data_IF_971560849081
#
_entry.id   IF_971560849081
#
_cell.length_a   1.000
_cell.length_b   1.000
_cell.length_c   1.000
_cell.angle_alpha   90.00
_cell.angle_beta   90.00
_cell.angle_gamma   90.00
#
_symmetry.space_group_name_H-M   'P 1'
#
loop_
_entity.id
_entity.type
_entity.pdbx_description
1 polymer ?
#
# COMPACT_ATOMS: atom_id res chain seq x y z
N UNK A 1 -8.45 -0.45 15.77
CA UNK A 1 -9.06 -0.40 13.88
C UNK A 1 -10.06 -0.87 13.59
N UNK A 2 -10.91 -0.32 13.14
CA UNK A 2 -12.38 -1.38 12.51
C UNK A 2 -12.07 -1.56 11.34
N UNK A 3 -11.94 -2.79 10.89
CA UNK A 3 -11.71 -4.07 9.81
C UNK A 3 -12.62 -3.33 8.76
N UNK A 4 -13.34 -2.82 8.45
CA UNK A 4 -13.91 -2.38 7.15
C UNK A 4 -13.24 -1.06 7.24
N UNK A 5 -12.61 -0.44 8.00
CA UNK A 5 -11.77 0.96 6.97
C UNK A 5 -10.80 0.52 6.58
N UNK A 6 -10.09 -0.99 7.54
CA UNK A 6 -8.84 -1.76 6.66
C UNK A 6 -8.78 -1.88 5.11
N UNK A 7 -9.94 -2.83 4.86
CA UNK A 7 -10.49 -2.87 3.70
C UNK A 7 -10.16 -2.12 3.22
N UNK A 8 -11.22 -1.39 3.21
CA UNK A 8 -11.50 0.07 2.15
C UNK A 8 -10.05 0.51 1.57
N UNK A 9 -9.28 0.66 2.46
CA UNK A 9 -7.78 1.66 2.42
C UNK A 9 -7.20 0.72 1.85
N UNK A 10 -7.18 -0.65 2.19
CA UNK A 10 -6.59 -1.89 1.24
C UNK A 10 -7.30 -1.82 -0.36
N UNK A 11 -8.14 -2.09 -0.26
CA UNK A 11 -8.98 -1.71 -1.94
C UNK A 11 -8.63 -0.36 -2.77
N UNK A 12 -8.31 0.75 -1.69
CA UNK A 12 -8.16 1.96 -2.68
C UNK A 12 -6.19 1.62 -3.10
N UNK A 13 -5.51 1.08 -1.94
CA UNK A 13 -4.60 1.16 -2.97
C UNK A 13 -4.34 -0.24 -3.62
N UNK A 14 -4.81 -1.34 -3.60
CA UNK A 14 -5.14 -2.19 -4.63
C UNK A 14 -5.72 -1.82 -6.05
N UNK A 15 -6.42 -1.06 -5.70
CA UNK A 15 -7.03 -0.27 -7.22
C UNK A 15 -5.89 0.73 -7.52
N UNK A 16 -5.09 1.59 -6.78
CA UNK A 16 -4.38 2.58 -7.55
C UNK A 16 -2.91 1.99 -7.98
N UNK A 17 -2.43 0.47 -7.16
CA UNK A 17 -1.34 0.21 -8.06
C UNK A 17 -1.79 -0.88 -8.86
N UNK A 18 -3.04 -1.12 -9.43
CA UNK A 18 -3.62 -1.46 -11.11
C UNK A 18 -3.38 -2.94 -10.56
N UNK A 19 -3.80 -3.80 -9.57
CA UNK A 19 -4.37 -4.98 -9.00
C UNK A 19 -5.17 -5.38 -9.64
N UNK A 20 -6.07 -4.65 -10.26
CA UNK A 20 -7.49 -5.04 -11.25
C UNK A 20 -6.88 -5.22 -12.44
N UNK A 21 -5.92 -4.39 -12.48
CA UNK A 21 -5.96 -4.48 -14.34
C UNK A 21 -5.00 -6.18 -14.94
N UNK A 22 -5.74 -6.61 -15.40
CA UNK A 22 -5.14 -7.82 -16.24
C UNK A 22 -4.21 -7.83 -16.70
N UNK A 23 -3.28 -8.90 -16.01
CA UNK A 23 -1.49 -8.53 -16.68
C UNK A 23 -0.56 -7.84 -15.90
N UNK A 24 -1.19 -6.90 -15.20
CA UNK A 24 -0.18 -5.92 -14.53
C UNK A 24 0.87 -6.99 -13.76
N UNK A 25 1.79 -5.99 -13.17
CA UNK A 25 2.59 -7.03 -12.19
C UNK A 25 1.78 -7.23 -10.85
N UNK A 26 1.36 -6.47 -10.19
CA UNK A 26 1.12 -6.52 -9.00
C UNK A 26 -0.37 -7.87 -8.75
N UNK A 27 -1.40 -7.95 -10.10
CA UNK A 27 -1.84 -9.12 -10.97
C UNK A 27 -1.31 -10.67 -10.57
N UNK A 28 -0.15 -10.33 -11.57
CA UNK A 28 0.54 -11.43 -11.69
C UNK A 28 1.43 -11.89 -10.73
N UNK A 29 1.48 -11.26 -9.92
CA UNK A 29 2.04 -11.80 -8.22
C UNK A 29 1.40 -11.68 -7.51
N UNK A 30 -0.18 -11.90 -7.19
CA UNK A 30 -1.05 -11.77 -6.37
C UNK A 30 -0.80 -10.83 -5.25
N UNK A 31 0.06 -9.46 -5.40
CA UNK A 31 -0.07 -8.71 -4.40
C UNK A 31 -0.11 -7.29 -4.90
N UNK A 32 -1.41 -7.08 -3.94
CA UNK A 32 -2.77 -5.86 -4.08
C UNK A 32 -1.96 -4.76 -3.68
N UNK A 33 -0.63 -4.89 -3.04
CA UNK A 33 0.08 -3.59 -2.16
C UNK A 33 1.14 -3.48 -3.14
N UNK A 34 1.42 -4.33 -4.40
CA UNK A 34 2.90 -3.63 -4.83
C UNK A 34 3.83 -4.42 -3.62
N UNK A 35 3.51 -4.31 -2.78
CA UNK A 35 4.74 -4.95 -1.03
C UNK A 35 5.77 -5.40 -1.72
N UNK A 36 6.91 -4.79 -0.98
CA UNK A 36 8.22 -5.00 -1.23
C UNK A 36 8.89 -5.32 0.18
N UNK A 37 8.24 -5.97 0.88
CA UNK A 37 8.48 -6.49 2.15
C UNK A 37 7.39 -8.03 2.31
N UNK A 38 7.80 -8.62 2.68
CA UNK A 38 6.49 -9.27 2.94
C UNK A 38 6.70 -9.26 4.71
N UNK A 39 5.59 -9.03 5.20
CA UNK A 39 5.26 -8.73 6.59
C UNK A 39 4.29 -10.03 7.02
N UNK A 40 4.09 -11.19 6.30
CA UNK A 40 3.51 -12.50 6.50
C UNK A 40 3.66 -13.53 6.92
N UNK A 41 5.26 -13.75 5.90
CA UNK A 41 6.11 -14.80 6.05
C UNK A 41 5.36 -15.47 4.85
N UNK A 42 4.62 -14.92 4.32
CA UNK A 42 3.97 -16.04 2.86
C UNK A 42 4.62 -16.05 1.40
N UNK A 43 5.26 -14.81 1.79
CA UNK A 43 5.67 -14.66 0.13
C UNK A 43 6.77 -16.00 -0.29
N UNK A 44 6.38 -16.11 -1.45
CA UNK A 44 6.97 -17.64 -1.99
C UNK A 44 7.88 -16.97 -2.76
N UNK A 45 8.54 -15.93 -3.32
CA UNK A 45 9.60 -15.34 -4.30
C UNK A 45 9.22 -13.61 -4.68
N UNK A 46 10.32 -13.44 -5.87
CA UNK A 46 10.16 -11.79 -5.92
C UNK A 46 10.45 -11.80 -7.24
N UNK A 47 9.63 -10.82 -7.84
CA UNK A 47 9.54 -10.13 -8.94
C UNK A 47 10.61 -9.03 -8.73
N UNK A 48 11.42 -9.03 -9.18
CA UNK A 48 12.41 -7.91 -8.56
C UNK A 48 12.24 -7.42 -7.34
N UNK A 49 11.94 -5.63 -6.86
CA UNK A 49 11.86 -5.57 -5.03
C UNK A 49 10.35 -6.33 -4.88
N UNK A 50 9.72 -6.73 -5.53
CA UNK A 50 8.31 -7.11 -5.24
C UNK A 50 8.08 -8.35 -4.91
N UNK A 51 7.21 -8.55 -3.43
CA UNK A 51 6.93 -9.61 -2.95
C UNK A 51 5.78 -10.89 -3.69
N UNK A 52 6.34 -11.90 -3.84
CA UNK A 52 5.27 -12.90 -5.00
C UNK A 52 4.65 -14.00 -3.57
N UNK A 53 2.95 -13.64 -4.00
CA UNK A 53 2.33 -14.58 -3.16
C UNK A 53 1.65 -15.86 -4.06
N UNK A 54 1.78 -16.82 -2.93
CA UNK A 54 0.74 -18.17 -3.91
C UNK A 54 -0.35 -17.45 -4.37
N UNK A 55 -1.06 -17.08 -3.52
CA UNK A 55 -2.63 -16.46 -3.90
C UNK A 55 -3.01 -15.43 -3.82
N UNK A 56 -3.77 -14.87 -4.21
CA UNK A 56 -4.68 -13.53 -4.07
C UNK A 56 -5.24 -13.15 -2.29
N UNK A 57 -5.60 -14.10 -1.57
CA UNK A 57 -6.08 -14.23 -0.56
C UNK A 57 -4.72 -14.21 0.51
N UNK A 58 -3.46 -14.73 0.34
CA UNK A 58 -2.06 -13.87 1.07
C UNK A 58 -1.71 -12.46 0.42
N UNK A 59 -1.87 -12.42 -0.83
CA UNK A 59 -1.42 -11.13 -0.43
C UNK A 59 -2.48 -10.28 -0.42
N UNK A 60 -3.68 -9.96 0.02
CA UNK A 60 -4.61 -9.37 0.41
C UNK A 60 -4.01 -9.34 2.00
N UNK A 61 -4.36 -10.16 2.67
CA UNK A 61 -3.85 -10.31 4.21
C UNK A 61 -2.46 -9.50 4.24
N UNK A 62 -1.66 -10.01 3.65
CA UNK A 62 -0.80 -9.06 3.56
C UNK A 62 -0.71 -7.21 3.54
N UNK A 63 -1.08 -7.59 2.76
CA UNK A 63 -1.65 -5.88 2.18
C UNK A 63 -2.82 -5.14 3.97
N UNK A 64 -3.73 -6.17 3.91
CA UNK A 64 -4.26 -5.39 5.01
C UNK A 64 -3.51 -5.28 6.44
N UNK A 65 -2.26 -6.14 6.56
CA UNK A 65 -1.71 -6.53 7.54
C UNK A 65 -0.87 -4.91 7.84
N UNK A 66 -0.30 -4.52 6.82
CA UNK A 66 0.42 -3.62 6.59
C UNK A 66 -0.05 -1.98 6.78
N UNK A 67 -1.53 -2.21 6.35
CA UNK A 67 -2.53 -1.06 6.56
C UNK A 67 -2.41 -1.08 7.84
N UNK A 68 -2.66 -2.27 8.71
CA UNK A 68 -2.79 -2.12 10.43
C UNK A 68 -1.55 -1.29 11.32
N UNK A 69 -0.28 -1.89 10.51
CA UNK A 69 0.70 -1.02 10.93
C UNK A 69 0.98 0.06 10.48
N UNK A 70 0.35 1.10 9.33
CA UNK A 70 0.25 2.30 9.59
C UNK A 70 -0.76 3.30 10.26
N UNK A 71 -1.43 2.22 10.77
CA UNK A 71 -2.41 3.39 11.64
C UNK A 71 -1.80 2.72 13.08
N UNK A 72 -1.07 2.30 13.58
CA UNK A 72 -0.48 1.64 14.98
C UNK A 72 0.96 2.27 14.86
N UNK A 73 1.03 3.70 13.70
CA UNK A 73 2.29 4.57 14.72
C UNK A 73 3.67 3.59 14.29
N UNK A 74 3.80 2.58 13.88
CA UNK A 74 4.94 1.69 13.59
C UNK A 74 4.79 1.96 12.25
N UNK A 75 5.83 3.94 11.85
CA UNK A 75 6.42 4.51 10.78
C UNK A 75 7.25 3.54 9.87
N UNK A 76 8.23 2.18 10.25
CA UNK A 76 9.12 1.72 9.38
C UNK A 76 7.99 0.98 7.99
N UNK A 77 7.14 1.05 8.30
CA UNK A 77 6.68 0.64 6.98
C UNK A 77 6.63 1.77 5.73
N UNK A 78 6.59 2.83 5.92
CA UNK A 78 6.61 4.01 5.20
C UNK A 78 8.07 3.89 4.18
N UNK A 79 9.17 3.45 4.48
CA UNK A 79 10.20 3.98 4.46
C UNK A 79 11.03 2.70 3.05
N UNK A 80 10.21 1.89 3.02
CA UNK A 80 10.22 0.94 1.59
C UNK A 80 9.82 1.59 0.87
N UNK A 81 10.06 2.24 -0.55
CA UNK A 81 9.92 2.93 -1.47
C UNK A 81 8.19 3.46 -1.48
N UNK A 82 7.50 4.37 -1.52
CA UNK A 82 6.30 4.81 -1.52
C UNK A 82 5.93 4.45 -2.29
N UNK A 83 4.75 3.32 -2.15
CA UNK A 83 3.58 2.94 -3.34
C UNK A 83 2.94 4.20 -4.15
N UNK A 84 2.51 4.25 -4.93
CA UNK A 84 2.44 5.14 -6.27
C UNK A 84 0.95 5.84 -5.22
N UNK A 85 0.28 5.62 -4.78
CA UNK A 85 -0.71 5.83 -4.01
C UNK A 85 -0.03 6.58 -2.60
N UNK A 86 0.48 6.04 -1.62
CA UNK A 86 1.24 6.78 -0.76
C UNK A 86 1.96 8.63 -1.34
N UNK A 87 2.74 8.10 -2.42
CA UNK A 87 3.42 9.47 -2.75
C UNK A 87 2.26 10.39 -3.69
N UNK A 88 1.71 10.12 -3.96
CA UNK A 88 -0.01 10.91 -4.83
C UNK A 88 -0.72 11.66 -3.53
N UNK A 89 -1.28 10.43 -2.27
CA UNK A 89 -2.23 11.20 -1.70
C UNK A 89 -1.27 12.19 -0.54
N UNK A 90 -0.40 12.03 -0.22
CA UNK A 90 0.76 12.39 0.84
C UNK A 90 1.04 13.93 0.97
N UNK A 91 1.36 13.95 -1.36
CA UNK A 91 1.94 15.17 -1.90
C UNK A 91 0.37 16.03 -2.11
N UNK A 92 -0.67 15.24 -2.15
CA UNK A 92 -1.59 16.16 -2.13
C UNK A 92 -2.31 16.58 -1.27
N UNK A 93 -2.29 16.27 0.12
CA UNK A 93 -2.53 16.18 1.61
C UNK A 93 -1.35 17.25 1.97
N UNK A 94 -0.34 17.23 1.60
CA UNK A 94 0.80 18.20 2.55
C UNK A 94 1.46 19.25 1.36
N UNK A 95 0.46 19.57 -0.07
CA UNK A 95 0.45 20.71 -0.50
C UNK A 95 -0.86 21.61 -0.09
N UNK A 96 -1.99 21.15 0.64
CA UNK A 96 -2.51 22.02 0.45
C UNK A 96 -2.48 22.10 2.63
N UNK A 97 -1.63 21.66 2.90
CA UNK A 97 -1.26 22.13 4.30
C UNK A 97 -0.18 23.40 4.15
N UNK A 98 0.70 23.30 3.59
CA UNK A 98 1.40 24.51 3.17
C UNK A 98 0.82 25.70 2.68
N UNK A 99 -0.39 25.29 1.60
CA UNK A 99 -1.46 26.41 0.95
C UNK A 99 -1.63 27.24 1.26
N UNK A 100 -1.94 26.76 3.48
CA UNK A 100 -2.82 27.57 3.89
C UNK A 100 -1.91 28.69 5.08
N UNK A 101 -0.35 28.19 5.08
CA UNK A 101 0.33 29.42 5.35
C UNK A 101 1.11 30.39 4.66
N UNK A 102 0.42 30.53 3.36
CA UNK A 102 0.76 31.17 2.39
C UNK A 102 0.00 32.41 2.05
N UNK A 103 -1.38 32.16 2.95
CA UNK A 103 -2.48 32.91 2.70
C UNK A 103 -3.23 33.95 4.03
N UNK A 104 -2.11 33.89 4.85
CA UNK A 104 -2.09 34.56 6.23
C UNK A 104 -0.82 35.36 6.72
N UNK A 105 -0.17 35.63 5.61
CA UNK A 105 1.12 36.71 5.28
C UNK A 105 1.20 37.79 4.21
#
# INVERSE_FOLDING_TARGET
MNEAVISKIADAIAFAEGFFVAGSRPHRNNNPGDLERDLTSKGRGWDGPYVIYATPQEGWEALRHQVRLMFNGSFFALRARLPYFVHNFFKKRWSRTKALEIYLL
#
